data_IF_498065573263
#
_entry.id   IF_498065573263
#
_cell.length_a   1.000
_cell.length_b   1.000
_cell.length_c   1.000
_cell.angle_alpha   90.00
_cell.angle_beta   90.00
_cell.angle_gamma   90.00
#
_symmetry.space_group_name_H-M   'P 1'
#
loop_
_entity.id
_entity.type
_entity.pdbx_description
1 polymer ?
#
# COMPACT_ATOMS: atom_id res chain seq x y z
N UNK A 1 19.85 17.02 -10.83
CA UNK A 1 18.73 16.34 -9.73
C UNK A 1 17.80 17.32 -9.27
N UNK A 2 16.64 16.58 -8.44
CA UNK A 2 15.78 17.18 -7.45
C UNK A 2 16.15 17.57 -6.81
N UNK A 3 16.86 18.15 -5.91
CA UNK A 3 16.89 17.98 -4.36
C UNK A 3 15.90 17.86 -3.55
N UNK A 4 14.59 18.64 -3.41
CA UNK A 4 13.61 18.28 -2.96
C UNK A 4 12.45 17.61 -3.61
N UNK A 5 12.96 16.35 -4.05
CA UNK A 5 11.92 15.29 -4.49
C UNK A 5 12.22 14.35 -3.99
N UNK A 6 10.89 13.35 -3.76
CA UNK A 6 11.01 12.57 -3.38
C UNK A 6 10.67 11.40 -4.56
N UNK A 7 11.07 10.34 -5.38
CA UNK A 7 10.65 9.65 -6.36
C UNK A 7 10.26 8.00 -5.72
N UNK A 8 9.10 7.94 -5.81
CA UNK A 8 8.56 6.47 -5.06
C UNK A 8 7.73 5.55 -6.65
N UNK A 9 9.09 4.44 -5.94
CA UNK A 9 8.91 3.58 -7.54
C UNK A 9 8.05 2.39 -6.87
N UNK A 10 6.78 1.98 -6.97
CA UNK A 10 5.85 1.12 -5.90
C UNK A 10 4.92 -0.23 -7.55
N UNK A 11 5.39 -1.37 -7.20
CA UNK A 11 3.94 -2.35 -7.77
C UNK A 11 2.60 -2.06 -6.98
N UNK A 12 1.73 -2.09 -7.81
CA UNK A 12 0.42 -2.02 -7.18
C UNK A 12 0.03 -3.62 -6.69
N UNK A 13 0.75 -5.05 -7.88
CA UNK A 13 0.30 -6.22 -7.29
C UNK A 13 1.29 -7.02 -8.32
N UNK A 14 1.24 -7.74 -8.07
CA UNK A 14 1.77 -9.29 -8.89
C UNK A 14 1.32 -9.48 -9.72
N UNK A 15 2.10 -9.66 -11.06
CA UNK A 15 1.28 -9.97 -12.17
C UNK A 15 0.68 -11.34 -12.24
N UNK A 16 -1.03 -11.17 -12.64
CA UNK A 16 -1.85 -12.40 -12.84
C UNK A 16 -1.44 -13.33 -13.66
N UNK A 17 -2.36 -14.22 -14.05
CA UNK A 17 -2.30 -15.44 -14.98
C UNK A 17 -1.63 -14.76 -16.15
N UNK A 18 -0.61 -15.05 -16.65
CA UNK A 18 -0.30 -14.79 -17.92
C UNK A 18 0.29 -15.74 -18.80
N UNK A 19 0.77 -15.74 -20.29
CA UNK A 19 1.65 -16.17 -20.95
C UNK A 19 3.11 -16.60 -20.69
N UNK A 20 3.56 -15.54 -19.55
CA UNK A 20 4.82 -15.85 -19.04
C UNK A 20 4.76 -16.65 -17.21
N UNK A 21 3.69 -16.71 -16.44
CA UNK A 21 3.19 -17.36 -15.54
C UNK A 21 3.98 -18.54 -14.97
N UNK A 22 4.27 -19.53 -16.13
CA UNK A 22 5.34 -20.84 -15.68
C UNK A 22 6.69 -20.24 -15.68
N UNK A 23 7.27 -19.35 -15.48
CA UNK A 23 8.48 -18.78 -15.90
C UNK A 23 8.81 -17.63 -14.49
N UNK A 24 7.70 -16.86 -13.92
CA UNK A 24 7.12 -16.05 -13.10
C UNK A 24 7.22 -16.97 -11.62
N UNK A 25 6.74 -18.22 -11.51
CA UNK A 25 6.67 -18.79 -10.52
C UNK A 25 7.66 -19.78 -10.40
N UNK A 26 8.84 -19.50 -11.46
CA UNK A 26 10.11 -20.30 -10.72
C UNK A 26 11.33 -19.74 -9.52
N UNK A 27 10.72 -18.31 -8.86
CA UNK A 27 11.32 -18.12 -7.74
C UNK A 27 10.26 -17.29 -6.99
N UNK A 28 10.65 -17.24 -5.64
CA UNK A 28 9.66 -16.17 -4.95
C UNK A 28 9.21 -14.58 -5.80
N UNK A 29 7.92 -14.59 -5.12
CA UNK A 29 7.25 -13.32 -5.90
C UNK A 29 7.05 -12.20 -5.09
N UNK A 30 7.58 -10.75 -5.40
CA UNK A 30 7.88 -9.92 -4.36
C UNK A 30 7.35 -8.70 -4.81
N UNK A 31 6.20 -8.06 -4.73
CA UNK A 31 6.30 -6.73 -5.04
C UNK A 31 7.40 -5.33 -4.90
N UNK A 32 7.61 -4.53 -5.81
CA UNK A 32 8.70 -3.17 -5.78
C UNK A 32 7.99 -2.45 -4.74
N UNK A 33 8.87 -1.96 -3.97
CA UNK A 33 8.62 -0.74 -3.30
C UNK A 33 10.24 -0.04 -3.06
N UNK A 34 10.56 0.75 -3.80
CA UNK A 34 11.99 1.57 -3.82
C UNK A 34 11.95 3.19 -4.17
N UNK A 35 12.43 3.81 -3.47
CA UNK A 35 12.65 5.01 -2.50
C UNK A 35 13.49 5.44 -3.59
N UNK A 36 13.67 6.96 -3.99
CA UNK A 36 15.05 7.56 -4.49
C UNK A 36 14.83 8.86 -3.91
N UNK A 37 15.82 9.28 -3.36
CA UNK A 37 15.27 10.65 -2.22
C UNK A 37 16.94 12.04 -2.76
N UNK A 38 16.25 12.96 -3.25
CA UNK A 38 16.99 13.54 -3.72
C UNK A 38 18.12 14.75 -2.67
N UNK A 39 17.49 14.24 -1.14
CA UNK A 39 18.25 14.93 -0.59
C UNK A 39 19.02 13.66 0.39
N UNK A 40 19.07 12.56 0.10
CA UNK A 40 19.67 11.52 0.97
C UNK A 40 20.42 10.82 -0.51
N UNK A 41 21.87 10.88 -1.02
CA UNK A 41 22.27 9.50 -2.20
C UNK A 41 22.64 8.41 -1.55
N UNK A 42 22.19 7.79 -0.32
CA UNK A 42 22.40 6.98 0.12
C UNK A 42 21.89 5.74 -0.39
N UNK A 43 22.41 4.94 -0.50
CA UNK A 43 21.77 3.41 -1.02
C UNK A 43 21.37 2.29 0.08
N UNK A 44 20.29 1.54 0.00
CA UNK A 44 20.56 0.51 1.27
C UNK A 44 19.05 0.05 1.06
N UNK A 45 18.71 -1.53 1.39
CA UNK A 45 18.15 -2.16 1.10
C UNK A 45 17.64 -2.65 2.87
N UNK A 46 16.07 -2.35 2.76
CA UNK A 46 15.36 -2.35 4.59
C UNK A 46 14.70 -3.97 4.24
N UNK A 47 15.48 -4.80 4.69
CA UNK A 47 15.12 -6.40 4.71
C UNK A 47 14.02 -6.48 5.78
N UNK A 48 12.89 -5.51 6.16
CA UNK A 48 12.06 -5.84 6.74
C UNK A 48 10.58 -6.36 6.67
N UNK A 49 9.72 -6.60 7.38
CA UNK A 49 8.84 -7.64 6.78
C UNK A 49 7.24 -6.85 6.90
N UNK A 50 7.11 -6.57 5.81
CA UNK A 50 6.29 -5.26 5.32
C UNK A 50 5.09 -5.80 4.32
N UNK A 51 4.19 -4.79 4.03
CA UNK A 51 2.94 -4.84 3.08
C UNK A 51 2.55 -3.58 2.29
N UNK A 52 1.53 -3.34 1.39
CA UNK A 52 2.27 -2.13 0.80
C UNK A 52 0.53 -1.27 1.32
N UNK A 53 0.08 -1.47 2.39
CA UNK A 53 -0.34 -0.56 3.61
C UNK A 53 0.52 0.51 4.30
N UNK A 54 1.88 0.29 4.28
CA UNK A 54 3.17 0.65 4.92
C UNK A 54 3.43 1.42 3.82
N UNK A 55 3.26 1.59 2.62
CA UNK A 55 4.20 2.66 1.67
C UNK A 55 3.82 3.89 2.04
N UNK A 56 2.49 4.18 2.07
CA UNK A 56 2.39 5.62 2.70
C UNK A 56 2.74 6.09 3.70
N UNK A 57 2.35 5.83 5.04
CA UNK A 57 3.40 5.83 6.08
C UNK A 57 5.00 6.10 6.11
N UNK A 58 5.50 5.08 5.26
CA UNK A 58 6.74 5.49 5.20
C UNK A 58 7.31 7.31 3.94
N UNK A 59 6.54 7.11 3.42
CA UNK A 59 6.66 7.99 2.19
C UNK A 59 6.44 9.55 3.03
N UNK A 60 5.48 9.49 3.91
CA UNK A 60 4.64 10.45 4.50
C UNK A 60 6.13 10.46 6.04
N UNK A 61 6.52 9.32 6.49
CA UNK A 61 7.56 9.80 7.20
C UNK A 61 9.13 10.17 6.62
N UNK A 62 9.28 9.87 5.65
CA UNK A 62 10.18 10.40 4.60
C UNK A 62 10.23 11.74 5.03
N UNK A 63 8.99 12.39 4.25
CA UNK A 63 9.00 13.90 4.10
C UNK A 63 8.50 14.90 5.54
N UNK A 64 9.00 13.94 6.81
CA UNK A 64 8.75 14.56 7.80
C UNK A 64 7.71 14.99 8.27
N UNK A 65 6.49 14.04 8.16
CA UNK A 65 5.55 13.52 8.83
C UNK A 65 5.42 12.91 9.69
N UNK A 66 4.43 12.32 9.84
CA UNK A 66 3.93 11.22 11.21
C UNK A 66 4.44 9.89 10.15
N UNK A 67 4.69 8.69 11.04
CA UNK A 67 5.31 7.60 10.92
C UNK A 67 3.88 6.30 10.70
N UNK A 68 2.68 6.83 10.83
CA UNK A 68 1.62 6.11 9.93
C UNK A 68 0.54 6.71 9.29
N UNK A 69 -0.19 6.03 8.45
CA UNK A 69 -1.75 6.10 7.92
C UNK A 69 -2.64 5.19 8.11
N UNK A 70 -3.78 5.07 8.29
CA UNK A 70 -4.85 4.53 8.57
C UNK A 70 -3.79 2.92 8.85
N UNK A 71 -3.84 1.65 8.81
CA UNK A 71 -2.96 0.52 8.87
C UNK A 71 -1.75 0.44 8.50
N UNK A 72 -0.96 1.62 7.76
CA UNK A 72 0.31 1.71 7.44
C UNK A 72 1.22 2.22 8.44
N UNK A 73 2.58 1.44 8.49
CA UNK A 73 3.38 1.80 9.84
C UNK A 73 4.42 1.82 8.71
N UNK A 74 5.50 3.25 9.08
CA UNK A 74 6.34 3.51 8.19
C UNK A 74 7.38 2.62 8.56
N UNK A 75 8.09 1.80 7.41
CA UNK A 75 9.06 1.11 7.23
C UNK A 75 10.64 1.49 8.05
N UNK A 76 10.67 2.81 8.21
CA UNK A 76 11.80 3.47 8.25
C UNK A 76 11.70 3.53 10.16
N UNK A 77 10.96 3.86 11.10
CA UNK A 77 10.66 4.20 12.51
C UNK A 77 9.18 3.09 12.87
N UNK A 78 8.27 2.41 12.11
CA UNK A 78 7.29 1.73 12.97
C UNK A 78 7.61 0.11 12.94
N UNK A 79 7.10 -0.70 13.07
CA UNK A 79 6.72 -1.57 13.29
C UNK A 79 5.40 -2.07 12.38
N UNK A 80 5.72 -3.04 11.30
CA UNK A 80 4.71 -2.94 10.41
C UNK A 80 3.43 -4.16 11.34
N UNK A 81 2.20 -3.88 10.60
CA UNK A 81 1.35 -5.01 11.03
C UNK A 81 1.98 -6.66 10.75
N UNK A 82 2.58 -6.25 9.33
CA UNK A 82 2.95 -8.15 9.18
C UNK A 82 4.68 -8.33 10.20
N UNK A 83 5.02 -7.51 10.42
CA UNK A 83 5.54 -8.07 11.81
C UNK A 83 5.12 -8.72 12.79
N UNK A 84 3.83 -7.99 13.47
CA UNK A 84 3.16 -8.22 14.85
C UNK A 84 2.27 -9.40 14.60
N UNK A 85 1.77 -9.79 13.40
CA UNK A 85 0.97 -10.24 13.43
C UNK A 85 1.29 -11.34 11.99
N UNK A 86 1.48 -12.64 12.61
CA UNK A 86 1.60 -13.91 11.81
C UNK A 86 0.09 -13.72 10.70
N UNK A 87 -1.10 -13.64 11.33
CA UNK A 87 -2.39 -14.05 10.50
C UNK A 87 -3.15 -12.21 10.71
N UNK A 88 -2.08 -11.66 9.62
CA UNK A 88 -2.49 -10.20 9.28
C UNK A 88 -3.90 -9.69 8.46
N UNK A 89 -4.22 -10.97 7.22
CA UNK A 89 -5.35 -10.73 6.80
C UNK A 89 -6.25 -10.86 7.38
N UNK A 90 -6.78 -11.69 8.52
CA UNK A 90 -7.55 -12.25 9.62
C UNK A 90 -7.94 -11.08 10.42
N UNK A 91 -6.61 -10.59 10.93
CA UNK A 91 -6.84 -8.97 11.29
C UNK A 91 -7.40 -7.85 10.47
N UNK A 92 -6.99 -7.14 9.56
CA UNK A 92 -7.52 -6.58 8.67
C UNK A 92 -9.02 -6.89 8.90
N UNK A 93 -9.54 -8.20 7.87
CA UNK A 93 -10.96 -8.37 8.10
C UNK A 93 -11.61 -8.32 8.93
N UNK A 94 -11.04 -8.27 10.30
CA UNK A 94 -11.93 -8.46 11.72
C UNK A 94 -12.14 -6.49 11.99
N UNK A 95 -11.35 -6.02 11.35
CA UNK A 95 -11.17 -3.88 11.54
C UNK A 95 -12.24 -3.82 10.46
N UNK A 96 -12.78 -4.68 9.43
CA UNK A 96 -13.41 -4.03 8.69
C UNK A 96 -14.85 -3.20 8.79
N UNK A 97 -15.84 -3.71 10.14
CA UNK A 97 -16.70 -2.83 10.00
C UNK A 97 -16.28 -1.43 10.84
N UNK A 98 -15.29 -1.52 11.56
CA UNK A 98 -14.46 0.51 11.58
C UNK A 98 -13.94 0.43 10.11
N UNK A 99 -13.30 0.49 9.73
CA UNK A 99 -13.27 0.90 8.35
C UNK A 99 -14.39 1.40 7.61
N UNK A 100 -15.32 -0.07 7.39
CA UNK A 100 -16.51 0.81 6.61
C UNK A 100 -17.27 1.96 6.95
N UNK A 101 -17.16 2.33 8.62
CA UNK A 101 -17.89 3.23 9.12
C UNK A 101 -17.05 4.84 9.28
N UNK A 102 -15.82 4.62 8.82
CA UNK A 102 -15.35 5.90 8.24
C UNK A 102 -15.79 6.60 6.91
N UNK A 103 -16.44 5.51 6.26
CA UNK A 103 -16.96 5.65 4.89
C UNK A 103 -18.13 6.22 4.40
N UNK A 104 -18.78 6.56 5.84
CA UNK A 104 -20.52 6.72 6.00
C UNK A 104 -21.63 7.12 4.63
N UNK A 105 -21.34 5.50 4.33
CA UNK A 105 -22.12 5.13 3.40
C UNK A 105 -23.65 5.84 3.48
N UNK A 106 -24.44 5.55 2.71
CA UNK A 106 -25.40 6.15 2.82
C UNK A 106 -26.53 4.91 2.67
N UNK A 107 -27.62 5.42 4.09
CA UNK A 107 -28.03 3.95 4.07
C UNK A 107 -29.20 3.48 2.91
N UNK A 108 -29.56 5.05 2.20
CA UNK A 108 -30.56 4.58 1.06
C UNK A 108 -30.51 5.51 0.32
N UNK A 109 -30.87 4.67 -0.98
CA UNK A 109 -30.71 5.79 -2.39
C UNK A 109 -31.64 6.05 -2.72
N UNK A 110 -32.06 7.87 -2.08
CA UNK A 110 -33.39 8.24 -2.89
C UNK A 110 -33.66 8.34 -4.12
N UNK A 111 -33.06 9.04 -4.46
CA UNK A 111 -33.19 9.68 -6.47
C UNK A 111 -31.88 8.64 -6.78
N UNK A 112 -32.08 8.30 -7.94
CA UNK A 112 -31.69 7.32 -8.91
C UNK A 112 -31.90 7.76 -10.83
N UNK A 113 -31.22 8.30 -11.53
CA UNK A 113 -31.32 8.38 -12.83
C UNK A 113 -30.84 7.19 -13.64
N UNK A 114 -31.71 6.06 -14.19
CA UNK A 114 -31.14 5.07 -15.18
C UNK A 114 -31.18 5.92 -16.72
N UNK A 115 -30.78 6.14 -17.30
CA UNK A 115 -29.99 6.15 -18.50
C UNK A 115 -30.66 5.21 -19.47
N UNK A 116 -31.44 5.47 -20.28
CA UNK A 116 -32.06 4.25 -21.56
C UNK A 116 -31.61 4.71 -23.17
N UNK A 117 -31.00 5.28 -23.06
CA UNK A 117 -30.41 5.98 -24.48
C UNK A 117 -29.11 5.44 -24.32
N UNK A 118 -28.99 4.32 -24.22
CA UNK A 118 -27.35 3.64 -25.01
C UNK A 118 -28.07 1.98 -25.36
N UNK A 119 -29.22 1.93 -25.41
CA UNK A 119 -29.32 0.55 -25.90
C UNK A 119 -29.30 0.39 -27.57
#
# INVERSE_FOLDING_TARGET
>A
MVKDTVIVVSSDHLAMNNTAWKYLNKQDRNNLFFILRGDKPQQETLAVKRNTMDNGATVLDILGGDNFIGLGRSSLSGQSLSEVFLNVKEKVLAMKPDIIRLWNFPKEIKDFTVDRDKT
#
